data_IF_962060399531
#
_entry.id   IF_962060399531
#
_cell.length_a   1.000
_cell.length_b   1.000
_cell.length_c   1.000
_cell.angle_alpha   90.00
_cell.angle_beta   90.00
_cell.angle_gamma   90.00
#
_symmetry.space_group_name_H-M   'P 1'
#
loop_
_entity.id
_entity.type
_entity.pdbx_description
1 polymer ?
#
# COMPACT_ATOMS: atom_id res chain seq x y z
N UNK A 1 25.29 12.01 -7.09
CA UNK A 1 24.80 10.69 -6.24
C UNK A 1 24.21 9.61 -7.99
N UNK A 2 24.28 8.45 -7.62
CA UNK A 2 23.58 8.09 -8.75
C UNK A 2 22.42 7.29 -9.01
N UNK A 3 21.78 7.60 -9.72
CA UNK A 3 20.39 7.44 -10.49
C UNK A 3 19.67 5.83 -9.52
N UNK A 4 20.78 5.13 -10.14
CA UNK A 4 20.05 3.87 -9.42
C UNK A 4 20.29 3.56 -7.46
N UNK A 5 21.39 4.41 -6.84
CA UNK A 5 21.66 4.58 -5.30
C UNK A 5 20.80 5.21 -4.71
N UNK A 6 19.88 6.55 -5.60
CA UNK A 6 18.79 7.35 -5.05
C UNK A 6 17.68 6.24 -5.55
N UNK A 7 17.01 6.02 -6.52
CA UNK A 7 16.62 4.44 -6.68
C UNK A 7 15.90 3.82 -5.56
N UNK A 8 17.29 2.88 -5.22
CA UNK A 8 17.02 2.29 -4.44
C UNK A 8 16.79 2.53 -2.98
N UNK A 9 17.44 3.92 -2.68
CA UNK A 9 16.90 4.79 -0.97
C UNK A 9 15.32 4.98 -1.24
N UNK A 10 14.84 5.59 -2.31
CA UNK A 10 13.45 5.87 -2.81
C UNK A 10 13.08 4.82 -2.04
N UNK A 11 12.48 3.54 -3.21
CA UNK A 11 11.92 2.45 -3.34
C UNK A 11 11.90 1.79 -1.58
N UNK A 12 12.76 1.68 -0.74
CA UNK A 12 13.37 0.98 0.27
C UNK A 12 12.33 1.92 1.67
N UNK A 13 12.79 3.21 1.28
CA UNK A 13 11.93 4.19 2.41
C UNK A 13 10.58 5.11 2.43
N UNK A 14 10.28 5.07 1.07
CA UNK A 14 9.06 5.50 0.65
C UNK A 14 8.00 4.52 0.50
N UNK A 15 8.31 3.00 0.43
CA UNK A 15 7.30 2.13 0.12
C UNK A 15 6.85 1.48 1.87
N UNK A 16 7.76 1.96 2.74
CA UNK A 16 7.37 2.18 4.42
C UNK A 16 6.34 3.06 4.71
N UNK A 17 5.99 4.01 4.05
CA UNK A 17 4.97 4.93 3.57
C UNK A 17 3.44 4.21 3.89
N UNK A 18 3.65 3.36 2.94
CA UNK A 18 2.12 3.08 2.64
C UNK A 18 1.71 1.69 3.80
N UNK A 19 3.24 1.07 4.51
CA UNK A 19 2.52 0.30 5.61
C UNK A 19 2.11 1.33 6.85
N UNK A 20 2.82 2.30 6.79
CA UNK A 20 1.87 3.19 8.57
C UNK A 20 0.44 3.48 8.05
N UNK A 21 0.26 3.98 6.52
CA UNK A 21 -0.98 4.79 6.33
C UNK A 21 -2.24 4.18 6.32
N UNK A 22 -2.09 2.53 5.50
CA UNK A 22 -3.11 1.88 5.06
C UNK A 22 -3.32 0.43 6.67
N UNK A 23 -2.23 0.24 7.25
CA UNK A 23 -2.59 -0.38 8.15
C UNK A 23 -3.44 0.28 9.81
N UNK A 24 -3.27 1.85 9.70
CA UNK A 24 -4.29 2.61 10.19
C UNK A 24 -5.58 2.61 9.95
N UNK A 25 -5.83 2.71 8.95
CA UNK A 25 -6.84 2.54 8.25
C UNK A 25 -7.85 1.48 9.10
N UNK A 26 -7.46 0.14 9.41
CA UNK A 26 -7.90 -1.38 10.02
C UNK A 26 -8.75 -0.89 11.50
N UNK A 27 -7.63 0.70 11.84
CA UNK A 27 -7.90 0.43 12.99
C UNK A 27 -9.53 1.48 13.18
N UNK A 28 -9.86 2.50 11.96
CA UNK A 28 -10.84 2.90 12.15
C UNK A 28 -12.03 2.30 12.03
N UNK A 29 -12.29 1.20 11.42
CA UNK A 29 -12.85 0.02 11.05
C UNK A 29 -13.18 -0.60 12.20
N UNK A 30 -12.63 -0.79 13.00
CA UNK A 30 -13.22 -1.56 14.88
C UNK A 30 -13.45 -0.68 15.97
N UNK A 31 -13.53 0.46 15.27
CA UNK A 31 -14.33 1.17 16.62
C UNK A 31 -15.78 1.06 16.36
N UNK A 32 -16.46 0.93 17.34
CA UNK A 32 -17.98 0.49 17.69
C UNK A 32 -18.88 1.55 17.24
N UNK A 33 -18.28 3.28 18.12
CA UNK A 33 -18.86 4.31 17.19
C UNK A 33 -18.63 4.53 16.00
N UNK A 34 -18.38 4.27 15.34
CA UNK A 34 -17.81 4.43 13.93
C UNK A 34 -19.35 3.63 12.86
N UNK A 35 -19.72 2.49 13.84
CA UNK A 35 -20.77 2.56 13.30
C UNK A 35 -22.29 2.46 13.29
N UNK A 36 -22.28 3.43 14.25
CA UNK A 36 -23.41 3.71 14.85
C UNK A 36 -23.73 5.01 13.70
N UNK A 37 -22.48 5.69 13.56
CA UNK A 37 -22.78 7.15 12.51
C UNK A 37 -23.01 6.42 11.08
N UNK A 38 -22.72 5.26 10.56
CA UNK A 38 -22.93 4.73 9.51
C UNK A 38 -24.36 4.36 9.54
N UNK A 39 -25.11 3.19 10.26
CA UNK A 39 -26.25 3.32 10.51
C UNK A 39 -27.15 4.45 10.17
N UNK A 40 -27.13 5.46 10.90
CA UNK A 40 -27.78 7.01 10.76
C UNK A 40 -27.77 7.16 9.26
N UNK A 41 -26.87 7.11 8.60
CA UNK A 41 -26.74 8.10 7.46
C UNK A 41 -27.22 7.01 6.31
N UNK A 42 -27.36 6.12 6.17
CA UNK A 42 -28.59 5.65 5.36
C UNK A 42 -27.51 4.94 3.73
N UNK A 43 -26.11 5.08 4.28
CA UNK A 43 -24.29 5.39 3.13
C UNK A 43 -24.23 3.61 3.59
N UNK A 44 -24.22 2.99 1.88
CA UNK A 44 -23.75 1.92 2.12
C UNK A 44 -22.03 1.76 2.47
N UNK A 45 -22.41 1.06 3.57
CA UNK A 45 -20.82 0.76 4.35
C UNK A 45 -19.52 0.51 3.76
N UNK A 46 -19.77 -0.23 2.57
CA UNK A 46 -18.88 -0.46 1.56
C UNK A 46 -17.87 0.79 0.57
N UNK A 47 -19.47 1.73 0.51
CA UNK A 47 -18.81 3.27 -0.45
C UNK A 47 -17.60 3.95 0.98
N UNK A 48 -17.75 3.87 2.44
CA UNK A 48 -17.52 4.48 3.03
C UNK A 48 -15.80 3.69 3.39
N UNK A 49 -15.85 2.72 3.27
CA UNK A 49 -14.60 1.88 3.38
C UNK A 49 -13.46 1.99 1.83
N UNK A 50 -14.22 1.63 0.54
CA UNK A 50 -13.96 2.31 -0.40
C UNK A 50 -13.27 3.62 -0.77
N UNK A 51 -13.92 5.39 -0.39
CA UNK A 51 -13.67 5.82 -0.37
C UNK A 51 -12.87 6.43 0.78
N UNK A 52 -12.56 5.33 1.87
CA UNK A 52 -11.23 5.83 2.70
C UNK A 52 -9.92 5.20 2.26
N UNK A 53 -10.19 4.12 1.92
CA UNK A 53 -9.37 3.29 0.96
C UNK A 53 -8.48 4.06 -0.41
N UNK A 54 -9.64 4.47 -1.09
CA UNK A 54 -8.95 5.79 -2.37
C UNK A 54 -8.35 7.42 -1.45
N UNK A 55 -9.24 7.82 -0.61
CA UNK A 55 -8.20 9.09 0.14
C UNK A 55 -6.62 8.72 0.56
N UNK A 56 -6.63 7.56 1.44
CA UNK A 56 -5.48 6.92 1.74
C UNK A 56 -4.21 6.73 0.47
N UNK A 57 -4.95 5.82 -0.48
CA UNK A 57 -3.91 5.75 -1.96
C UNK A 57 -3.36 7.56 -2.04
N UNK A 58 -4.58 8.21 -2.57
CA UNK A 58 -4.25 9.73 -2.95
C UNK A 58 -3.62 10.46 -2.22
N UNK A 59 -3.33 10.24 -1.24
CA UNK A 59 -2.62 11.02 0.33
C UNK A 59 -0.85 10.23 0.17
N UNK A 60 -0.48 8.97 -0.32
CA UNK A 60 0.14 8.36 0.05
C UNK A 60 0.99 8.34 -1.64
N UNK A 61 0.15 8.43 -2.73
CA UNK A 61 0.80 9.46 -3.99
C UNK A 61 1.09 10.30 -4.01
N UNK A 62 0.88 11.15 -3.03
CA UNK A 62 0.58 12.78 -2.75
C UNK A 62 2.58 12.82 -2.01
N UNK A 63 2.65 11.89 -1.01
CA UNK A 63 3.52 11.52 -0.04
C UNK A 63 4.67 11.20 -0.67
N UNK A 64 4.50 10.12 -2.10
CA UNK A 64 5.68 9.59 -2.82
C UNK A 64 6.06 10.46 -3.67
N UNK A 65 5.29 11.63 -4.10
CA UNK A 65 5.86 12.49 -5.18
C UNK A 65 6.67 13.84 -4.35
N UNK A 66 5.81 14.40 -3.52
CA UNK A 66 7.00 15.53 -2.94
C UNK A 66 8.47 15.21 -2.73
N UNK A 67 8.87 13.96 -2.37
CA UNK A 67 10.41 13.84 -1.98
C UNK A 67 11.03 13.42 -3.08
N UNK A 68 10.47 13.49 -4.28
CA UNK A 68 10.46 12.63 -5.63
C UNK A 68 11.16 13.90 -6.26
N UNK A 69 9.92 15.17 -6.22
CA UNK A 69 9.99 16.52 -6.73
C UNK A 69 11.02 17.26 -6.68
N UNK A 70 11.46 16.69 -5.08
CA UNK A 70 12.39 17.66 -4.60
C UNK A 70 14.11 16.86 -5.30
N UNK A 71 14.07 15.67 -5.42
CA UNK A 71 14.87 15.34 -5.98
C UNK A 71 14.97 15.52 -7.17
N UNK A 72 14.45 15.16 -7.81
CA UNK A 72 14.17 15.31 -9.74
C UNK A 72 14.40 17.56 -10.20
N UNK A 73 14.30 17.86 -9.02
CA UNK A 73 14.17 19.45 -8.85
C UNK A 73 16.42 19.79 -8.87
N UNK A 74 16.44 18.74 -8.57
CA UNK A 74 18.35 19.01 -8.40
C UNK A 74 19.07 18.28 -9.42
N UNK A 75 18.43 17.01 -10.11
CA UNK A 75 18.69 15.85 -10.94
C UNK A 75 18.44 16.00 -12.20
N UNK A 76 18.74 16.45 -13.37
CA UNK A 76 18.56 16.16 -14.65
C UNK A 76 18.32 15.25 -15.83
N UNK A 77 18.70 14.22 -14.90
CA UNK A 77 19.12 12.40 -15.95
C UNK A 77 18.21 11.69 -15.29
N UNK A 78 16.69 11.98 -14.44
CA UNK A 78 16.11 10.83 -14.08
C UNK A 78 15.08 10.39 -14.56
N UNK A 79 14.23 9.04 -14.94
CA UNK A 79 12.96 9.03 -15.80
C UNK A 79 12.16 9.13 -14.67
N UNK A 80 11.61 10.61 -14.18
CA UNK A 80 10.77 10.81 -12.73
C UNK A 80 9.26 10.25 -13.15
N UNK A 81 9.27 9.87 -14.18
CA UNK A 81 7.72 8.62 -14.46
C UNK A 81 7.57 7.54 -13.70
N UNK A 82 8.60 6.87 -14.53
CA UNK A 82 8.97 5.42 -14.62
C UNK A 82 9.31 5.36 -12.62
N UNK A 83 10.35 6.21 -11.90
CA UNK A 83 10.65 6.26 -10.51
C UNK A 83 9.26 6.09 -10.02
N UNK A 84 8.31 7.16 -10.06
CA UNK A 84 7.54 7.29 -9.51
C UNK A 84 6.47 6.43 -9.36
N UNK A 85 6.00 6.04 -11.17
CA UNK A 85 5.22 4.87 -10.75
C UNK A 85 5.30 3.30 -9.94
N UNK A 86 6.83 3.16 -10.22
CA UNK A 86 7.44 2.37 -9.67
C UNK A 86 7.51 2.27 -7.73
N UNK A 87 7.61 3.94 -7.25
CA UNK A 87 7.40 3.66 -5.95
C UNK A 87 6.38 3.35 -5.28
N UNK A 88 5.24 4.30 -6.15
CA UNK A 88 3.62 4.13 -5.34
C UNK A 88 2.79 2.92 -5.54
N UNK A 89 3.77 1.81 -6.76
CA UNK A 89 3.30 0.64 -6.68
C UNK A 89 3.73 -0.35 -5.46
N UNK A 90 4.69 -0.41 -5.24
CA UNK A 90 5.66 -0.83 -4.31
C UNK A 90 4.44 -0.67 -2.85
N UNK A 91 4.24 1.01 -2.48
CA UNK A 91 3.98 1.31 -1.37
C UNK A 91 2.31 1.03 -1.50
N UNK A 92 1.67 1.15 -2.48
CA UNK A 92 0.19 0.51 -2.13
C UNK A 92 0.13 -1.13 -2.21
N UNK A 93 1.49 -1.83 -2.53
CA UNK A 93 0.76 -3.58 -2.28
C UNK A 93 1.16 -3.59 -1.09
N UNK A 94 2.38 -3.16 -0.63
CA UNK A 94 2.93 -3.27 1.17
C UNK A 94 1.48 -2.69 2.21
N UNK A 95 0.93 -1.38 1.70
CA UNK A 95 0.31 -1.14 2.27
C UNK A 95 -1.43 -1.77 2.56
N UNK A 96 -1.65 -2.50 0.99
CA UNK A 96 -2.89 -3.38 0.78
C UNK A 96 -2.46 -4.74 1.59
N UNK A 97 -1.60 -5.53 1.57
CA UNK A 97 -1.26 -6.00 2.25
C UNK A 97 -1.51 -6.26 3.25
N UNK A 98 -1.05 -5.11 4.56
CA UNK A 98 -1.24 -5.18 5.91
C UNK A 98 -2.42 -4.27 6.08
N UNK A 99 -3.25 -3.83 5.47
CA UNK A 99 -4.83 -3.41 5.46
C UNK A 99 -5.64 -4.93 5.37
N UNK A 100 -4.98 -5.93 4.54
CA UNK A 100 -6.20 -7.41 4.45
C UNK A 100 -5.39 -7.92 5.67
N UNK A 101 -4.21 -7.91 6.27
CA UNK A 101 -3.64 -8.82 7.52
C UNK A 101 -4.83 -8.50 8.50
N UNK A 102 -4.90 -7.08 8.61
CA UNK A 102 -5.28 -6.00 9.72
C UNK A 102 -6.80 -6.56 9.93
N UNK A 103 -7.41 -6.75 8.60
CA UNK A 103 -9.09 -7.04 8.25
C UNK A 103 -8.75 -8.75 9.35
N UNK A 104 -7.93 -9.56 8.08
CA UNK A 104 -8.05 -10.75 8.75
C UNK A 104 -8.07 -11.20 10.01
N UNK A 105 -7.50 -11.00 10.59
CA UNK A 105 -6.51 -11.10 12.04
C UNK A 105 -7.18 -10.12 13.15
N UNK A 106 -7.82 -9.37 13.30
CA UNK A 106 -8.47 -8.12 13.44
C UNK A 106 -7.44 -7.51 14.37
N UNK A 107 -5.88 -7.36 14.39
CA UNK A 107 -4.94 -7.00 15.37
C UNK A 107 -3.87 -6.52 14.39
N UNK A 108 -3.68 -4.98 14.59
CA UNK A 108 -3.36 -4.11 14.14
C UNK A 108 -2.00 -4.47 14.20
N UNK A 109 -1.45 -5.15 15.43
CA UNK A 109 0.17 -5.70 16.01
C UNK A 109 0.06 -6.85 14.88
N UNK A 110 -0.27 -8.00 14.94
CA UNK A 110 -0.18 -8.85 13.85
C UNK A 110 0.41 -8.22 12.41
N UNK A 111 -0.79 -6.99 11.78
CA UNK A 111 -0.41 -6.73 10.75
C UNK A 111 0.43 -5.97 10.70
N UNK A 112 1.61 -5.53 11.67
CA UNK A 112 2.69 -4.70 11.45
C UNK A 112 3.35 -6.04 11.13
N UNK A 113 3.51 -6.52 12.42
CA UNK A 113 4.80 -7.68 12.60
C UNK A 113 4.80 -8.33 11.16
N UNK A 114 3.97 -9.34 10.38
CA UNK A 114 3.50 -9.81 8.91
C UNK A 114 3.92 -8.72 7.95
N UNK A 115 3.52 -7.62 7.76
CA UNK A 115 3.89 -6.79 6.46
C UNK A 115 5.34 -6.28 7.04
N UNK A 116 5.96 -6.05 8.03
CA UNK A 116 7.56 -5.78 8.15
C UNK A 116 8.54 -7.26 8.06
N UNK A 117 7.90 -8.30 8.35
CA UNK A 117 8.35 -9.01 7.97
C UNK A 117 8.21 -9.58 6.34
N UNK A 118 7.54 -9.00 5.84
CA UNK A 118 7.45 -9.42 4.37
C UNK A 118 8.67 -8.33 3.86
N UNK A 119 8.31 -7.44 4.17
CA UNK A 119 9.21 -6.04 3.57
C UNK A 119 10.94 -6.71 3.68
N UNK A 120 11.19 -6.76 4.82
CA UNK A 120 12.42 -7.38 5.37
C UNK A 120 12.97 -8.83 4.44
N UNK A 121 12.15 -9.45 4.29
CA UNK A 121 12.18 -10.60 3.25
C UNK A 121 12.81 -10.37 1.70
N UNK A 122 11.65 -9.40 1.35
CA UNK A 122 11.20 -8.69 0.10
C UNK A 122 12.70 -7.96 -0.16
N UNK A 123 13.12 -7.35 0.31
CA UNK A 123 14.29 -6.64 0.45
C UNK A 123 15.50 -7.45 0.53
N UNK A 124 15.64 -8.38 1.35
CA UNK A 124 16.73 -8.98 1.10
C UNK A 124 17.34 -10.65 0.28
N UNK A 125 16.05 -10.86 -0.64
CA UNK A 125 15.70 -12.05 -1.29
C UNK A 125 15.86 -11.76 -3.16
N UNK A 126 16.52 -11.81 -3.60
CA UNK A 126 16.76 -11.09 -4.88
C UNK A 126 15.93 -11.91 -5.58
N UNK A 127 15.63 -13.36 -5.63
CA UNK A 127 14.96 -14.60 -6.24
C UNK A 127 12.98 -14.81 -5.76
N UNK A 128 12.52 -13.80 -5.18
CA UNK A 128 11.24 -13.44 -5.42
C UNK A 128 10.39 -13.89 -6.51
N UNK A 129 9.94 -14.89 -7.25
CA UNK A 129 8.53 -15.28 -8.19
C UNK A 129 8.97 -13.56 -9.53
N UNK A 130 9.76 -13.66 -10.61
CA UNK A 130 10.12 -12.76 -11.32
C UNK A 130 8.88 -11.77 -11.98
N UNK A 131 7.69 -12.13 -11.49
CA UNK A 131 6.60 -11.37 -12.18
C UNK A 131 6.30 -10.69 -10.60
N UNK A 132 6.50 -10.54 -9.15
CA UNK A 132 5.87 -10.00 -8.21
C UNK A 132 7.15 -8.99 -7.59
N UNK A 133 7.90 -8.41 -8.14
CA UNK A 133 9.28 -8.47 -7.46
C UNK A 133 8.61 -7.17 -6.89
N UNK A 134 8.33 -6.83 -5.76
CA UNK A 134 8.02 -5.60 -5.26
C UNK A 134 9.14 -4.71 -4.90
N UNK A 135 10.38 -4.99 -4.98
CA UNK A 135 11.36 -4.47 -4.78
C UNK A 135 12.27 -4.68 -6.05
N UNK A 136 11.62 -4.09 -7.05
CA UNK A 136 12.89 -4.25 -8.69
C UNK A 136 13.69 -3.35 -8.57
N UNK A 137 13.95 -1.94 -8.16
CA UNK A 137 14.90 -1.32 -8.33
C UNK A 137 15.95 -1.08 -7.41
N UNK A 138 15.24 -2.06 -6.06
CA UNK A 138 16.71 -2.13 -5.60
C UNK A 138 17.89 -3.52 -5.71
N UNK A 139 17.12 -4.48 -6.62
CA UNK A 139 17.81 -5.63 -7.24
C UNK A 139 18.06 -4.95 -8.52
N UNK A 140 17.70 -4.03 -9.25
CA UNK A 140 18.33 -2.76 -10.48
C UNK A 140 17.34 -3.54 -11.36
N UNK A 141 16.40 -3.69 -11.52
CA UNK A 141 15.61 -4.14 -12.45
C UNK A 141 14.63 -3.20 -12.87
N UNK A 142 14.48 -2.26 -13.92
CA UNK A 142 14.35 -1.21 -14.21
C UNK A 142 12.20 -1.33 -14.66
N UNK A 143 12.24 -2.28 -15.22
CA UNK A 143 10.75 -2.91 -15.80
C UNK A 143 9.58 -2.43 -14.68
N UNK A 144 8.74 -2.06 -15.92
CA UNK A 144 7.53 -1.38 -15.50
C UNK A 144 6.67 -2.57 -14.39
N UNK A 145 6.08 -2.01 -13.38
CA UNK A 145 5.61 -3.48 -12.31
C UNK A 145 4.43 -3.99 -12.46
N UNK A 146 4.16 -3.90 -14.02
CA UNK A 146 2.63 -4.39 -14.26
C UNK A 146 1.68 -5.24 -13.15
N UNK A 147 2.93 -6.45 -12.84
CA UNK A 147 2.34 -7.34 -11.73
C UNK A 147 2.11 -6.81 -10.59
N UNK A 148 3.20 -6.15 -10.07
CA UNK A 148 2.90 -5.48 -8.86
C UNK A 148 1.46 -4.65 -8.40
N UNK A 149 1.29 -3.84 -9.94
CA UNK A 149 -0.25 -3.36 -10.06
C UNK A 149 -1.40 -3.88 -10.00
N UNK A 150 -1.07 -5.28 -10.65
CA UNK A 150 -2.58 -5.94 -11.07
C UNK A 150 -2.41 -7.17 -9.73
N UNK A 151 -1.60 -7.46 -8.93
CA UNK A 151 -1.81 -8.15 -7.67
C UNK A 151 -2.45 -6.92 -6.42
N UNK A 152 -2.08 -5.90 -6.35
CA UNK A 152 -2.88 -4.30 -5.85
C UNK A 152 -4.51 -4.52 -6.40
N UNK A 153 -5.11 -4.67 -7.27
CA UNK A 153 -6.43 -4.79 -8.14
C UNK A 153 -6.87 -5.81 -7.33
N UNK A 154 -6.32 -7.29 -7.32
CA UNK A 154 -6.58 -8.69 -6.55
C UNK A 154 -6.78 -8.26 -5.04
N UNK A 155 -5.99 -7.40 -5.01
CA UNK A 155 -6.07 -7.24 -2.94
C UNK A 155 -6.70 -6.61 -2.87
N UNK A 156 -7.53 -5.00 -3.57
CA UNK A 156 -8.86 -4.78 -3.32
C UNK A 156 -9.78 -5.15 -3.47
N UNK A 157 -10.11 -6.14 -4.53
CA UNK A 157 -11.51 -6.95 -4.59
C UNK A 157 -11.17 -7.54 -3.41
N UNK A 158 -10.24 -8.69 -3.20
CA UNK A 158 -10.74 -9.36 -1.72
C UNK A 158 -10.61 -8.93 -0.59
N UNK A 159 -10.31 -7.25 -0.37
CA UNK A 159 -10.75 -6.37 0.53
C UNK A 159 -11.97 -6.31 1.02
N UNK A 160 -12.79 -5.87 -0.60
CA UNK A 160 -14.19 -5.27 -0.59
C UNK A 160 -15.06 -6.77 -0.01
N UNK A 161 -14.39 -7.77 -1.05
CA UNK A 161 -15.31 -8.87 -0.65
C UNK A 161 -15.31 -9.40 0.92
N UNK A 162 -14.15 -9.59 1.42
CA UNK A 162 -14.15 -9.55 3.38
C UNK A 162 -15.18 -8.62 4.05
N UNK A 163 -15.02 -7.43 3.40
CA UNK A 163 -15.53 -5.66 4.19
C UNK A 163 -17.49 -6.57 3.90
N UNK A 164 -17.44 -6.87 2.69
CA UNK A 164 -19.22 -7.59 2.26
C UNK A 164 -19.66 -8.34 2.93
N UNK A 165 -18.74 -9.67 3.26
CA UNK A 165 -18.68 -10.79 4.16
C UNK A 165 -18.89 -10.03 5.36
N UNK A 166 -18.24 -9.40 6.15
CA UNK A 166 -18.76 -8.72 7.58
C UNK A 166 -19.70 -7.97 7.66
N UNK A 167 -20.43 -7.11 7.31
CA UNK A 167 -21.66 -6.89 6.78
C UNK A 167 -22.98 -7.74 6.82
N UNK A 168 -22.19 -8.54 6.17
CA UNK A 168 -23.59 -9.96 5.88
C UNK A 168 -23.90 -10.51 6.90
N UNK A 169 -22.74 -10.60 8.41
CA UNK A 169 -22.64 -11.52 9.18
C UNK A 169 -23.37 -10.63 10.54
N UNK A 170 -23.49 -9.16 10.59
CA UNK A 170 -23.77 -8.41 11.32
C UNK A 170 -22.77 -8.41 12.43
N UNK A 171 -21.42 -8.66 12.04
CA UNK A 171 -20.66 -8.82 13.14
C UNK A 171 -19.54 -7.59 13.05
N UNK A 172 -20.35 -6.49 12.22
CA UNK A 172 -20.13 -5.02 12.35
C UNK A 172 -21.07 -4.24 13.52
#
# INVERSE_FOLDING_TARGET
MDFISLAKMGELYLSLTGIFLFISLGNLEGNKSTWEFVYIQQVSYIAICLGRLLVMMLINAILVFLPLAYVYSRSESIRFFDGYLGFVASAWFLGLLGLLVAEIFRDLRVAYIITLGYYFIATSTKNVVKGLQVFSYVHGNMDIKYGVYLSCMVMILIYLVLVKMKCKRGIA
#
